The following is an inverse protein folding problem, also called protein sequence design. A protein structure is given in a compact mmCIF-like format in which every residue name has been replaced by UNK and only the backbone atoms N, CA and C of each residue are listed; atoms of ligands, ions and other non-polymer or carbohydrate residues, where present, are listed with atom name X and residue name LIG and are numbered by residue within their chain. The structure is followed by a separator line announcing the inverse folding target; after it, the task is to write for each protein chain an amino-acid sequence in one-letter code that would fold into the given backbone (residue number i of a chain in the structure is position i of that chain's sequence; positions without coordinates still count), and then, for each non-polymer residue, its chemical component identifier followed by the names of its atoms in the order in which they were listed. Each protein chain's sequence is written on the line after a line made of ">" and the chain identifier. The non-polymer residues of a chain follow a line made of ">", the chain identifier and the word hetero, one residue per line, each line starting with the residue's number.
data_IF_402637287527
#
_entry.id   IF_402637287527
#
_cell.length_a   1.000
_cell.length_b   1.000
_cell.length_c   1.000
_cell.angle_alpha   90.00
_cell.angle_beta   90.00
_cell.angle_gamma   90.00
#
_symmetry.space_group_name_H-M   'P 1'
#
loop_
_entity.id
_entity.type
_entity.pdbx_description
1 polymer ?
#
# COMPACT_ATOMS: atom_id res chain seq x y z
N UNK A 1 9.76 31.15 27.98
CA UNK A 1 9.54 29.13 27.46
C UNK A 1 8.00 29.14 27.35
N UNK A 2 7.32 29.38 25.90
CA UNK A 2 6.42 29.29 25.25
C UNK A 2 6.39 27.59 24.74
N UNK A 3 6.49 26.59 25.40
CA UNK A 3 6.14 25.33 24.16
C UNK A 3 5.63 25.52 22.86
N UNK A 4 6.21 25.75 21.75
CA UNK A 4 5.43 25.71 20.59
C UNK A 4 5.00 24.17 20.70
N UNK A 5 3.26 24.10 20.47
CA UNK A 5 2.59 23.24 20.08
C UNK A 5 2.94 23.21 18.41
N UNK A 6 3.86 21.65 18.26
CA UNK A 6 4.05 21.38 17.02
C UNK A 6 2.74 21.17 16.38
N UNK A 7 2.28 22.45 15.52
CA UNK A 7 1.48 22.02 14.37
C UNK A 7 1.50 20.69 13.58
N UNK A 8 0.49 20.03 13.65
CA UNK A 8 0.16 18.87 13.35
C UNK A 8 1.07 18.17 11.83
N UNK A 9 2.14 17.80 11.94
CA UNK A 9 2.09 16.58 11.24
C UNK A 9 1.00 15.28 11.00
N UNK A 10 0.44 15.07 9.88
CA UNK A 10 0.18 14.47 9.32
C UNK A 10 0.68 13.18 8.85
N UNK A 11 0.54 12.52 9.65
CA UNK A 11 1.49 11.04 9.69
C UNK A 11 0.58 10.33 8.70
N UNK A 12 1.21 9.76 7.30
CA UNK A 12 0.51 8.75 6.47
C UNK A 12 0.41 7.44 7.33
N UNK A 13 -0.70 6.63 7.44
CA UNK A 13 -1.10 5.61 7.69
C UNK A 13 -1.47 4.43 6.44
N UNK A 14 -0.34 3.82 6.23
CA UNK A 14 -0.69 3.33 4.84
C UNK A 14 -0.51 1.54 5.46
N UNK A 15 -1.50 0.69 5.00
CA UNK A 15 -1.18 -0.92 4.71
C UNK A 15 -1.29 -1.36 3.34
N UNK A 16 -0.36 -2.14 2.94
CA UNK A 16 -1.00 -2.80 1.48
C UNK A 16 -1.22 -4.57 1.99
N UNK A 17 -1.83 -4.66 1.49
CA UNK A 17 -2.56 -5.79 1.08
C UNK A 17 -2.31 -6.68 0.00
N UNK A 18 -1.61 -7.70 -0.41
CA UNK A 18 -1.04 -8.50 -1.33
C UNK A 18 -1.84 -9.71 -1.53
N UNK A 19 -3.13 -9.85 -2.56
CA UNK A 19 -3.49 -11.42 -2.37
C UNK A 19 -3.59 -11.76 -3.65
N UNK A 20 -3.38 -12.97 -3.97
CA UNK A 20 -3.10 -13.89 -4.88
C UNK A 20 -4.60 -14.74 -5.03
N UNK A 21 -5.43 -14.27 -6.31
CA UNK A 21 -6.44 -14.88 -6.30
C UNK A 21 -6.42 -16.21 -7.84
N UNK A 22 -6.61 -16.99 -7.72
CA UNK A 22 -7.63 -18.45 -9.07
C UNK A 22 -8.71 -18.80 -9.08
N UNK A 23 -9.33 -18.44 -10.17
CA UNK A 23 -10.69 -18.54 -10.10
C UNK A 23 -11.20 -17.34 -8.96
N UNK A 24 -12.45 -18.17 -7.99
CA UNK A 24 -12.72 -17.06 -7.32
C UNK A 24 -12.73 -17.18 -5.60
N UNK A 25 -11.49 -17.94 -5.43
CA UNK A 25 -10.84 -18.42 -4.45
C UNK A 25 -9.47 -17.84 -4.03
N UNK A 26 -9.49 -17.35 -2.96
CA UNK A 26 -8.32 -16.19 -2.25
C UNK A 26 -7.30 -17.68 -2.07
N UNK A 27 -5.70 -17.66 -2.70
CA UNK A 27 -5.64 -18.92 -2.25
C UNK A 27 -4.43 -18.31 -1.53
N UNK A 28 -3.81 -17.26 -1.21
CA UNK A 28 -2.69 -16.60 -1.05
C UNK A 28 -2.55 -15.09 -0.30
N UNK A 29 -2.50 -15.08 0.89
CA UNK A 29 -2.54 -13.21 1.00
C UNK A 29 -1.19 -12.82 1.82
N UNK A 30 -0.79 -11.84 1.82
CA UNK A 30 0.24 -11.22 2.64
C UNK A 30 -0.30 -9.83 2.97
N UNK A 31 -0.25 -9.11 4.12
CA UNK A 31 -0.15 -8.24 4.50
C UNK A 31 0.75 -7.20 5.33
N UNK A 32 1.59 -6.40 4.77
CA UNK A 32 2.58 -5.74 5.15
C UNK A 32 2.27 -5.07 6.82
N UNK A 33 1.24 -4.94 7.12
CA UNK A 33 1.10 -4.17 8.30
C UNK A 33 0.54 -2.84 8.34
N UNK A 34 0.32 -2.25 9.20
CA UNK A 34 0.20 -0.54 9.00
C UNK A 34 1.61 -0.19 9.40
N UNK A 35 1.82 0.81 8.36
CA UNK A 35 3.25 1.86 8.20
C UNK A 35 2.84 2.94 8.16
N UNK A 36 3.74 3.81 8.76
CA UNK A 36 3.72 5.03 9.30
C UNK A 36 5.03 6.09 8.80
N UNK A 37 4.81 7.09 7.99
CA UNK A 37 5.89 8.18 7.79
C UNK A 37 5.26 9.45 7.69
N UNK A 38 5.77 10.47 7.46
CA UNK A 38 5.84 11.55 7.55
C UNK A 38 5.72 12.32 6.36
N UNK A 39 5.49 11.17 5.19
CA UNK A 39 5.49 11.75 3.89
C UNK A 39 4.77 10.14 3.25
N UNK A 40 4.02 10.37 2.05
CA UNK A 40 3.76 9.03 1.41
C UNK A 40 4.91 8.63 0.78
N UNK A 41 5.71 9.58 0.06
CA UNK A 41 7.11 8.96 -0.80
C UNK A 41 7.76 7.90 0.01
N UNK A 42 8.08 8.06 1.41
CA UNK A 42 8.91 7.46 2.37
C UNK A 42 7.96 5.87 2.72
N UNK A 43 6.46 6.19 2.42
CA UNK A 43 6.29 5.47 3.25
C UNK A 43 5.91 4.19 2.19
N UNK A 44 5.68 4.60 1.27
CA UNK A 44 5.66 3.56 -0.58
C UNK A 44 7.02 2.79 -0.86
N UNK A 45 8.27 3.70 -0.54
CA UNK A 45 9.53 3.23 -0.10
C UNK A 45 9.44 1.86 0.43
N UNK A 46 9.42 2.30 2.11
CA UNK A 46 9.17 1.49 3.06
C UNK A 46 8.42 -0.02 2.56
N UNK A 47 7.11 -0.21 2.08
CA UNK A 47 6.35 -0.77 1.33
C UNK A 47 6.75 -1.73 0.60
N UNK A 48 7.60 -1.01 -0.15
CA UNK A 48 8.39 -1.37 -1.77
C UNK A 48 9.65 -2.18 -1.32
N UNK A 49 10.00 -1.69 -0.21
CA UNK A 49 11.39 -2.78 0.89
C UNK A 49 11.08 -4.11 1.21
N UNK A 50 9.46 -3.94 1.65
CA UNK A 50 8.74 -5.38 2.00
C UNK A 50 8.32 -6.25 1.27
N UNK A 51 7.61 -5.70 -0.06
CA UNK A 51 7.38 -6.68 -0.79
C UNK A 51 8.39 -7.26 -1.99
N UNK A 52 9.68 -6.30 -2.01
CA UNK A 52 10.33 -6.55 -3.29
C UNK A 52 11.28 -8.09 -3.34
N UNK A 53 11.78 -8.45 -1.76
CA UNK A 53 12.50 -9.50 -2.04
C UNK A 53 11.21 -10.70 -2.38
N UNK A 54 10.34 -10.95 -2.66
CA UNK A 54 9.46 -11.78 -2.69
C UNK A 54 8.86 -12.21 -4.24
N UNK A 55 9.08 -10.75 -5.18
CA UNK A 55 8.54 -10.67 -6.51
C UNK A 55 9.09 -12.09 -7.27
N UNK A 56 10.37 -12.25 -7.52
CA UNK A 56 10.24 -13.45 -8.57
C UNK A 56 9.53 -14.57 -7.78
N UNK A 57 9.02 -15.24 -6.83
CA UNK A 57 8.20 -16.03 -6.39
C UNK A 57 7.42 -16.02 -6.59
N UNK A 58 6.18 -14.50 -6.42
CA UNK A 58 4.88 -14.30 -6.83
C UNK A 58 4.55 -14.08 -7.86
N UNK A 59 5.54 -13.95 -8.61
CA UNK A 59 5.38 -14.04 -10.28
C UNK A 59 4.80 -15.51 -10.75
N UNK A 60 6.04 -16.52 -10.20
CA UNK A 60 6.11 -18.06 -10.51
C UNK A 60 4.51 -18.57 -9.83
N UNK A 61 4.45 -18.38 -8.46
CA UNK A 61 3.04 -18.67 -7.93
C UNK A 61 2.22 -18.03 -9.24
N UNK A 62 1.88 -17.21 -8.98
CA UNK A 62 0.78 -16.78 -10.28
C UNK A 62 0.51 -17.60 -11.35
N UNK A 63 1.55 -17.58 -11.66
CA UNK A 63 1.40 -18.62 -13.55
C UNK A 63 1.45 -20.27 -12.91
N UNK A 64 1.75 -20.50 -11.61
CA UNK A 64 1.61 -22.07 -11.41
C UNK A 64 0.62 -21.86 -11.15
N UNK A 65 -0.80 -21.17 -10.23
CA UNK A 65 -1.83 -21.57 -9.99
C UNK A 65 -2.85 -20.69 -11.22
N UNK A 66 -2.65 -20.08 -12.12
CA UNK A 66 -3.21 -19.20 -13.55
C UNK A 66 -4.21 -18.40 -12.18
N UNK A 67 -3.51 -17.72 -11.68
CA UNK A 67 -3.80 -16.84 -10.52
C UNK A 67 -3.61 -15.55 -10.64
N UNK A 68 -4.14 -14.03 -10.37
CA UNK A 68 -3.22 -12.82 -10.36
C UNK A 68 -3.63 -11.87 -9.29
N UNK A 69 -2.35 -11.46 -8.97
CA UNK A 69 -2.21 -11.16 -8.00
C UNK A 69 -2.83 -9.12 -7.71
N UNK A 70 -3.52 -8.92 -6.80
CA UNK A 70 -4.38 -7.55 -5.82
C UNK A 70 -3.34 -6.90 -5.38
N UNK A 71 -3.05 -5.66 -5.20
CA UNK A 71 -2.29 -5.20 -4.30
C UNK A 71 -3.61 -3.83 -4.04
N UNK A 72 -3.74 -4.34 -2.15
CA UNK A 72 -4.47 -3.15 -2.32
C UNK A 72 -3.98 -2.39 -1.04
N UNK A 73 -4.56 -0.86 -1.31
CA UNK A 73 -3.80 0.07 -0.61
C UNK A 73 -4.90 0.51 0.50
N UNK A 74 -4.90 -0.03 1.77
CA UNK A 74 -6.04 0.30 3.11
C UNK A 74 -5.28 1.29 3.76
N UNK A 75 -6.28 2.63 4.27
CA UNK A 75 -6.12 2.36 5.40
C UNK A 75 -5.56 4.11 5.86
N UNK A 76 -6.04 4.80 4.23
CA UNK A 76 -5.22 6.14 4.34
C UNK A 76 -6.74 7.20 4.79
N UNK A 77 -6.67 7.21 6.44
CA UNK A 77 -7.01 8.34 7.23
C UNK A 77 -6.16 9.89 7.02
N UNK A 78 -6.70 10.35 6.53
CA UNK A 78 -6.11 12.05 6.20
C UNK A 78 -7.37 12.76 6.72
N UNK A 79 -6.49 13.99 7.26
CA UNK A 79 -7.64 15.03 8.10
C UNK A 79 -7.24 16.17 7.43
N UNK A 80 -7.91 16.91 6.01
CA UNK A 80 -7.39 17.98 5.48
C UNK A 80 -7.73 17.47 3.87
N UNK A 81 -6.90 18.06 2.94
CA UNK A 81 -7.10 17.90 1.11
C UNK A 81 -6.94 16.60 0.91
N UNK A 82 -7.43 15.70 0.21
CA UNK A 82 -6.93 14.46 -0.28
C UNK A 82 -5.58 14.39 -0.83
N UNK A 83 -4.85 13.34 -0.13
CA UNK A 83 -3.20 13.37 -0.26
C UNK A 83 -3.27 13.35 -1.68
N UNK A 84 -2.53 13.91 -2.08
CA UNK A 84 -2.05 13.15 -4.15
C UNK A 84 -0.94 12.11 -3.28
N UNK A 85 -1.37 10.88 -3.37
CA UNK A 85 -0.73 9.68 -3.97
C UNK A 85 0.02 9.21 -5.45
N UNK A 86 1.69 9.63 -5.04
CA UNK A 86 2.39 9.48 -6.15
C UNK A 86 2.83 7.62 -5.83
N UNK A 87 2.63 7.05 -6.76
CA UNK A 87 3.44 5.71 -6.90
C UNK A 87 4.61 5.91 -7.74
N UNK A 88 5.85 5.54 -7.07
CA UNK A 88 7.33 5.20 -7.88
C UNK A 88 7.48 4.41 -8.60
N UNK A 89 8.22 4.66 -10.01
CA UNK A 89 8.47 4.02 -11.04
C UNK A 89 8.45 2.81 -10.58
N UNK A 90 9.30 2.41 -9.70
CA UNK A 90 9.69 1.10 -9.26
C UNK A 90 8.73 0.31 -8.33
N UNK A 91 7.70 0.81 -7.96
CA UNK A 91 6.69 0.59 -7.60
C UNK A 91 5.82 -0.13 -9.16
N UNK A 92 5.37 0.65 -9.77
CA UNK A 92 4.82 0.24 -10.99
C UNK A 92 5.16 -0.77 -11.89
N UNK A 93 6.65 -0.91 -11.60
CA UNK A 93 7.63 -1.75 -12.52
C UNK A 93 7.56 -3.04 -11.79
N UNK A 94 7.14 -3.20 -10.10
CA UNK A 94 7.22 -4.11 -9.66
C UNK A 94 5.91 -4.44 -9.60
N UNK A 95 4.93 -4.17 -9.68
CA UNK A 95 3.44 -4.56 -10.01
C UNK A 95 3.16 -4.84 -11.52
N UNK A 96 4.11 -4.39 -12.73
CA UNK A 96 3.67 -4.66 -13.97
C UNK A 96 4.61 -6.66 -14.12
N UNK A 97 5.17 -6.21 -13.41
CA UNK A 97 5.65 -7.64 -13.50
C UNK A 97 5.11 -9.10 -13.11
N UNK A 98 4.64 -8.18 -11.86
CA UNK A 98 3.94 -9.65 -10.88
C UNK A 98 2.26 -9.79 -11.63
N UNK A 99 2.40 -8.56 -12.98
CA UNK A 99 0.84 -8.64 -13.49
C UNK A 99 -0.62 -8.53 -12.50
N UNK A 100 -0.33 -7.50 -11.33
CA UNK A 100 -1.01 -6.92 -10.19
C UNK A 100 -2.08 -6.06 -10.87
N UNK A 101 -3.51 -6.27 -10.48
CA UNK A 101 -4.00 -5.47 -10.33
C UNK A 101 -3.94 -4.38 -9.10
N UNK A 102 -4.10 -3.07 -9.19
CA UNK A 102 -4.06 -2.01 -8.09
C UNK A 102 -5.51 -1.35 -7.71
N UNK A 103 -5.53 -1.85 -5.99
CA UNK A 103 -6.78 -1.23 -5.82
C UNK A 103 -6.53 -0.67 -4.88
N UNK A 104 -7.36 0.66 -4.83
CA UNK A 104 -7.44 1.45 -3.65
C UNK A 104 -8.49 1.43 -2.53
N UNK A 105 -8.19 1.37 -1.07
CA UNK A 105 -9.45 1.42 0.01
C UNK A 105 -9.10 2.57 1.00
N UNK A 106 -9.34 3.90 0.12
CA UNK A 106 -9.37 5.18 0.83
C UNK A 106 -10.17 5.53 1.71
N UNK A 107 -10.06 5.75 3.25
CA UNK A 107 -11.23 5.77 4.48
C UNK A 107 -11.07 7.56 4.74
N UNK A 108 -11.65 8.11 4.39
CA UNK A 108 -11.85 9.50 4.35
C UNK A 108 -12.51 9.73 6.06
N UNK A 109 -11.83 10.18 6.98
CA UNK A 109 -12.77 11.02 8.37
C UNK A 109 -12.57 12.22 8.15
N UNK A 110 -13.98 12.69 8.16
CA UNK A 110 -14.60 14.26 8.34
C UNK A 110 -14.16 14.73 10.38
N UNK A 111 -13.64 15.85 10.53
CA UNK A 111 -13.97 15.95 11.63
C UNK A 111 -15.23 15.89 12.44
N UNK A 112 -15.57 15.61 13.45
CA UNK A 112 -17.04 15.80 14.30
C UNK A 112 -16.81 16.88 15.00
N UNK A 113 -16.55 18.27 14.38
CA UNK A 113 -16.81 19.70 15.11
C UNK A 113 -17.91 19.18 16.49
#
# INVERSE_FOLDING_TARGET
>A
MTTHLKEGLTVARLRIDLTLTAGEESVWSISTGEAEADDAETLIEKLISMALPEKERMAERAAGCGGRWTVRFAGCVHRGEMPTVYLDRRFISFCAEIHAAILYDIRIAADER
#
